data_IF_306643781901
#
_entry.id   IF_306643781901
#
_cell.length_a   1.000
_cell.length_b   1.000
_cell.length_c   1.000
_cell.angle_alpha   90.00
_cell.angle_beta   90.00
_cell.angle_gamma   90.00
#
_symmetry.space_group_name_H-M   'P 1'
#
loop_
_entity.id
_entity.type
_entity.pdbx_description
1 polymer ?
#
# COMPACT_ATOMS: atom_id res chain seq x y z
N UNK A 1 -7.48 23.76 30.90
CA UNK A 1 -7.02 22.25 30.17
C UNK A 1 -8.97 21.56 29.93
N UNK A 2 -9.75 21.64 28.91
CA UNK A 2 -11.28 21.53 29.00
C UNK A 2 -12.00 21.00 27.47
N UNK A 3 -10.60 20.96 26.65
CA UNK A 3 -11.27 20.62 25.16
C UNK A 3 -12.13 19.39 25.00
N UNK A 4 -11.81 18.42 25.49
CA UNK A 4 -12.27 16.94 26.02
C UNK A 4 -13.39 17.20 26.12
N UNK A 5 -13.86 17.45 27.44
CA UNK A 5 -15.19 17.46 27.89
C UNK A 5 -16.25 18.35 27.30
N UNK A 6 -16.07 19.51 26.38
CA UNK A 6 -16.27 20.30 25.86
C UNK A 6 -16.92 19.52 24.57
N UNK A 7 -16.04 18.72 24.14
CA UNK A 7 -15.91 17.85 22.56
C UNK A 7 -17.00 16.45 23.03
N UNK A 8 -16.47 16.26 24.17
CA UNK A 8 -17.66 15.12 24.76
C UNK A 8 -19.05 15.36 24.80
N UNK A 9 -19.27 16.84 25.62
CA UNK A 9 -20.88 17.26 25.61
C UNK A 9 -21.68 17.23 23.99
N UNK A 10 -20.46 18.22 23.18
CA UNK A 10 -21.16 18.67 22.02
C UNK A 10 -21.36 17.04 21.16
N UNK A 11 -20.80 15.84 21.44
CA UNK A 11 -20.73 14.95 20.82
C UNK A 11 -21.33 13.47 21.42
N UNK A 12 -21.86 14.00 22.36
CA UNK A 12 -22.64 13.25 22.85
C UNK A 12 -24.17 12.71 22.57
N UNK A 13 -24.67 13.15 21.59
CA UNK A 13 -26.22 12.85 20.82
C UNK A 13 -25.53 11.91 19.26
N UNK A 14 -24.43 11.98 19.12
CA UNK A 14 -23.67 11.52 17.74
C UNK A 14 -23.26 10.09 18.22
N UNK A 15 -24.28 9.47 17.40
CA UNK A 15 -23.67 7.78 17.77
C UNK A 15 -22.86 7.46 17.12
N UNK A 16 -21.78 7.84 16.04
CA UNK A 16 -20.62 7.52 15.65
C UNK A 16 -19.63 7.73 16.29
N UNK A 17 -19.41 8.49 17.44
CA UNK A 17 -18.31 8.76 18.26
C UNK A 17 -18.68 8.79 19.57
N UNK A 18 -17.46 7.65 20.50
CA UNK A 18 -17.61 7.20 21.48
C UNK A 18 -16.77 7.98 22.17
N UNK A 19 -16.82 8.21 23.27
CA UNK A 19 -16.06 9.17 24.65
C UNK A 19 -14.46 8.62 24.80
N UNK A 20 -14.72 7.28 24.26
CA UNK A 20 -13.31 6.08 23.52
C UNK A 20 -12.43 6.62 23.20
N UNK A 21 -13.27 6.68 21.85
CA UNK A 21 -12.39 6.92 20.68
C UNK A 21 -12.13 8.36 20.56
N UNK A 22 -13.00 9.19 20.92
CA UNK A 22 -12.40 10.61 21.26
C UNK A 22 -11.08 10.59 22.09
N UNK A 23 -11.28 10.11 23.15
CA UNK A 23 -9.61 9.85 24.15
C UNK A 23 -8.79 9.64 22.88
N UNK A 24 -9.01 8.70 22.65
CA UNK A 24 -7.86 7.34 21.40
C UNK A 24 -7.36 8.35 20.42
N UNK A 25 -8.00 9.29 20.12
CA UNK A 25 -8.10 10.25 18.78
C UNK A 25 -7.23 11.52 19.28
N UNK A 26 -7.62 12.10 20.39
CA UNK A 26 -6.73 13.23 20.80
C UNK A 26 -5.05 12.57 21.70
N UNK A 27 -5.09 11.58 22.27
CA UNK A 27 -3.98 10.90 22.81
C UNK A 27 -3.16 11.05 21.59
N UNK A 28 -3.74 10.38 20.25
CA UNK A 28 -2.83 10.45 19.28
C UNK A 28 -2.25 11.50 18.33
N UNK A 29 -3.37 12.24 18.32
CA UNK A 29 -2.90 13.76 17.79
C UNK A 29 -1.66 14.42 18.69
N UNK A 30 -2.05 14.11 19.89
CA UNK A 30 -1.17 15.53 20.93
C UNK A 30 -0.08 14.82 21.09
N UNK A 31 0.46 13.15 20.94
CA UNK A 31 1.34 12.51 20.94
C UNK A 31 2.41 13.00 19.62
N UNK A 32 1.78 13.14 18.72
CA UNK A 32 2.30 13.26 17.28
C UNK A 32 3.50 14.03 17.22
N UNK A 33 4.61 13.81 16.70
CA UNK A 33 5.71 14.60 16.33
C UNK A 33 5.34 16.14 15.41
N UNK A 34 3.80 15.97 14.77
CA UNK A 34 3.61 17.31 14.16
C UNK A 34 3.40 18.26 15.25
N UNK A 35 2.21 17.48 16.06
CA UNK A 35 1.99 18.76 17.44
C UNK A 35 2.85 18.99 18.37
N UNK A 36 4.03 18.26 18.72
CA UNK A 36 5.13 18.17 19.57
C UNK A 36 6.39 19.13 19.03
N UNK A 37 6.17 19.57 18.10
CA UNK A 37 6.93 20.22 17.62
C UNK A 37 6.47 21.66 17.08
N UNK A 38 4.82 22.09 17.45
CA UNK A 38 4.08 22.92 17.15
C UNK A 38 4.18 23.90 18.63
N UNK A 39 3.92 23.17 19.10
CA UNK A 39 4.30 23.06 21.04
C UNK A 39 5.79 24.66 21.23
N UNK A 40 5.54 25.58 21.29
CA UNK A 40 6.38 27.04 21.25
C UNK A 40 5.70 27.71 22.63
N UNK A 41 6.57 28.56 23.32
CA UNK A 41 6.05 29.23 24.46
C UNK A 41 5.48 30.49 23.77
N UNK A 42 4.81 30.78 24.39
CA UNK A 42 3.82 31.92 24.19
C UNK A 42 2.41 32.33 23.46
N UNK A 43 2.72 31.10 22.18
CA UNK A 43 1.57 30.99 21.57
C UNK A 43 0.18 30.86 22.55
N UNK A 44 -0.70 31.70 22.32
CA UNK A 44 -2.02 31.12 22.74
C UNK A 44 -2.87 29.77 22.26
N UNK A 45 -3.46 29.17 23.06
CA UNK A 45 -4.27 27.84 22.61
C UNK A 45 -5.42 28.49 22.26
N UNK A 46 -6.16 27.77 21.34
CA UNK A 46 -7.26 28.29 20.62
C UNK A 46 -8.94 27.18 21.12
N UNK A 47 -9.60 27.47 21.52
CA UNK A 47 -10.49 26.47 21.95
C UNK A 47 -11.95 25.95 20.93
N UNK A 48 -13.12 25.37 21.30
CA UNK A 48 -13.66 24.71 20.04
C UNK A 48 -14.37 26.28 19.29
N UNK A 49 -14.63 27.61 19.74
CA UNK A 49 -15.25 28.05 18.82
C UNK A 49 -14.27 29.09 18.79
N UNK A 50 -12.64 29.25 18.70
CA UNK A 50 -12.13 29.99 18.09
C UNK A 50 -11.24 30.95 18.93
N UNK A 51 -11.67 30.98 20.23
CA UNK A 51 -11.59 32.21 21.42
C UNK A 51 -10.18 31.91 21.69
N UNK A 52 -9.25 32.27 22.41
CA UNK A 52 -7.89 32.61 23.38
C UNK A 52 -8.58 31.57 24.58
N UNK A 53 -7.95 30.23 24.88
CA UNK A 53 -8.11 29.45 25.96
C UNK A 53 -6.57 29.06 26.32
N UNK A 54 -5.81 30.26 27.11
CA UNK A 54 -4.90 30.81 27.68
C UNK A 54 -3.52 30.10 27.61
N UNK A 55 -2.61 30.54 28.09
CA UNK A 55 -1.52 30.53 27.17
C UNK A 55 -0.28 29.10 27.31
N UNK A 56 0.29 28.52 26.39
CA UNK A 56 1.25 27.83 26.27
C UNK A 56 2.34 28.03 27.42
N UNK A 57 2.57 27.40 28.65
CA UNK A 57 3.48 27.98 30.00
C UNK A 57 4.72 27.59 29.32
N UNK A 58 6.11 27.79 30.24
CA UNK A 58 7.42 27.21 29.52
C UNK A 58 7.25 25.79 29.96
N UNK A 59 7.10 25.68 30.93
CA UNK A 59 6.72 23.83 31.50
C UNK A 59 6.20 23.01 30.51
N UNK A 60 5.35 23.76 29.65
CA UNK A 60 4.44 22.59 29.05
C UNK A 60 5.31 22.36 27.29
N UNK A 61 6.31 23.53 26.97
CA UNK A 61 6.92 23.41 25.86
C UNK A 61 8.48 22.53 26.31
N UNK A 62 8.76 22.64 27.71
CA UNK A 62 10.00 21.71 28.21
C UNK A 62 9.56 20.21 28.07
N UNK A 63 8.35 20.06 28.23
CA UNK A 63 7.61 18.41 28.53
C UNK A 63 7.58 18.30 27.22
N UNK A 64 6.90 18.77 25.84
CA UNK A 64 6.67 18.69 24.86
C UNK A 64 7.97 17.88 23.90
N UNK A 65 9.32 19.13 24.64
CA UNK A 65 10.87 18.51 24.01
C UNK A 65 11.05 17.48 24.15
N UNK A 66 11.04 17.03 25.80
CA UNK A 66 11.42 15.68 26.21
C UNK A 66 10.61 14.77 25.44
N UNK A 67 9.70 14.82 25.28
CA UNK A 67 8.53 13.64 24.82
C UNK A 67 8.98 13.53 23.17
N UNK A 68 9.36 14.71 22.51
CA UNK A 68 9.65 14.33 21.03
C UNK A 68 10.99 13.77 20.84
N UNK A 69 12.04 14.36 22.12
CA UNK A 69 13.31 13.87 21.85
C UNK A 69 12.66 11.49 22.45
N UNK A 70 12.78 11.66 23.66
CA UNK A 70 12.44 10.36 23.37
C UNK A 70 11.75 9.62 22.36
N UNK A 71 10.90 10.33 21.95
CA UNK A 71 9.95 9.20 20.97
C UNK A 71 10.97 9.22 19.96
N UNK A 72 11.35 10.12 19.69
CA UNK A 72 12.50 9.75 18.28
C UNK A 72 13.61 9.02 18.10
N UNK A 73 14.10 8.47 19.82
CA UNK A 73 15.29 8.07 19.93
C UNK A 73 14.84 6.71 20.02
N UNK A 74 13.30 6.05 20.79
CA UNK A 74 12.44 4.67 20.43
C UNK A 74 12.31 4.54 19.37
N UNK A 75 11.68 5.54 17.94
CA UNK A 75 11.26 5.20 16.43
C UNK A 75 13.33 4.47 16.21
N UNK A 76 13.95 5.34 16.74
CA UNK A 76 15.08 4.88 15.79
C UNK A 76 15.61 3.63 16.22
N UNK A 77 15.40 3.54 17.18
CA UNK A 77 15.67 2.16 17.96
C UNK A 77 14.53 0.68 16.99
N UNK A 78 13.62 0.90 17.41
CA UNK A 78 12.63 0.13 16.63
C UNK A 78 12.53 -0.06 15.11
N UNK A 79 13.33 1.07 14.55
CA UNK A 79 13.62 0.87 12.98
C UNK A 79 14.89 0.61 12.79
N UNK A 80 16.01 0.35 13.68
CA UNK A 80 17.03 -0.25 13.22
C UNK A 80 17.03 -1.89 13.88
N UNK A 81 15.68 -2.47 14.62
CA UNK A 81 15.57 -3.91 14.99
C UNK A 81 14.52 -4.12 14.00
N UNK A 82 13.56 -3.36 12.99
CA UNK A 82 12.76 -3.76 12.13
C UNK A 82 14.06 -4.18 11.18
N UNK A 83 14.88 -3.43 11.23
CA UNK A 83 15.60 -3.11 9.49
C UNK A 83 16.49 -4.38 9.89
N UNK A 84 17.04 -5.16 10.87
CA UNK A 84 17.92 -6.15 11.11
C UNK A 84 16.70 -7.07 11.14
N UNK A 85 15.21 -7.51 11.42
CA UNK A 85 14.66 -8.42 11.62
C UNK A 85 14.18 -8.71 9.91
N UNK A 86 14.07 -7.70 9.26
CA UNK A 86 14.02 -7.83 7.54
C UNK A 86 15.29 -8.34 6.65
N UNK A 87 16.32 -7.76 6.73
CA UNK A 87 17.39 -8.23 6.43
C UNK A 87 17.22 -9.67 6.49
N UNK A 88 17.13 -10.15 7.62
CA UNK A 88 17.53 -11.43 8.09
C UNK A 88 16.75 -12.59 7.17
N UNK A 89 15.39 -11.96 7.12
CA UNK A 89 14.28 -12.64 5.98
C UNK A 89 14.36 -12.39 4.50
N UNK A 90 14.91 -11.26 4.24
CA UNK A 90 15.39 -11.17 2.76
C UNK A 90 16.40 -12.59 2.64
N UNK A 91 17.38 -11.97 3.84
CA UNK A 91 18.61 -13.11 3.55
C UNK A 91 18.24 -14.78 3.31
N UNK A 92 17.88 -14.87 4.10
CA UNK A 92 16.77 -16.11 4.28
C UNK A 92 15.92 -16.75 3.04
N UNK A 93 15.24 -16.25 2.34
CA UNK A 93 14.62 -16.29 1.13
C UNK A 93 15.47 -16.43 0.01
N UNK A 94 16.49 -15.98 -0.02
CA UNK A 94 17.32 -16.10 -1.28
C UNK A 94 18.23 -16.56 -0.83
N UNK A 95 18.38 -17.35 0.65
CA UNK A 95 19.53 -18.88 0.46
C UNK A 95 18.61 -20.38 0.24
N UNK A 96 17.16 -20.26 0.63
CA UNK A 96 15.83 -20.94 0.77
C UNK A 96 15.97 -21.22 -1.27
N UNK A 97 16.20 -20.03 -2.10
CA UNK A 97 15.93 -20.05 -3.20
C UNK A 97 17.19 -20.53 -3.92
N UNK A 98 18.95 -20.84 -3.46
CA UNK A 98 19.97 -21.29 -3.75
C UNK A 98 19.84 -22.45 -3.46
N UNK A 99 19.07 -23.17 -2.51
CA UNK A 99 19.64 -24.58 -1.61
C UNK A 99 18.20 -25.42 -2.73
N UNK A 100 17.49 -25.51 -3.57
CA UNK A 100 17.05 -25.84 -4.01
C UNK A 100 17.83 -26.36 -5.15
N UNK A 101 18.24 -27.78 -5.11
CA UNK A 101 19.48 -28.36 -5.97
C UNK A 101 17.92 -28.41 -7.17
N UNK A 102 18.10 -28.42 -8.31
CA UNK A 102 17.70 -28.26 -9.19
C UNK A 102 17.19 -29.75 -9.52
N UNK A 103 16.73 -30.20 -9.54
CA UNK A 103 15.98 -31.46 -9.64
C UNK A 103 15.52 -31.52 -10.99
N UNK A 104 16.48 -32.52 -11.19
CA UNK A 104 16.36 -32.89 -13.35
C UNK A 104 14.54 -33.38 -13.41
N UNK A 105 14.42 -32.65 -13.95
CA UNK A 105 12.77 -33.07 -14.54
C UNK A 105 13.11 -34.49 -15.18
N UNK A 106 12.87 -35.48 -15.01
CA UNK A 106 12.64 -36.79 -15.99
C UNK A 106 12.65 -36.59 -17.42
N UNK A 107 13.01 -36.85 -18.38
CA UNK A 107 12.71 -36.72 -19.37
C UNK A 107 11.97 -37.06 -20.28
N UNK A 108 11.35 -36.06 -20.46
CA UNK A 108 9.97 -35.72 -21.05
C UNK A 108 10.41 -36.06 -22.79
N UNK A 109 9.89 -37.24 -23.37
CA UNK A 109 9.98 -37.49 -24.62
C UNK A 109 9.53 -36.02 -25.51
N UNK A 110 10.42 -36.18 -26.70
CA UNK A 110 10.07 -35.35 -27.56
C UNK A 110 8.94 -34.54 -28.00
N UNK A 111 8.04 -34.37 -27.62
CA UNK A 111 6.67 -33.48 -27.73
C UNK A 111 7.03 -32.26 -29.22
N UNK A 112 6.24 -32.27 -30.24
CA UNK A 112 6.99 -31.43 -31.71
C UNK A 112 7.40 -30.44 -31.44
N UNK A 113 8.38 -29.49 -32.35
CA UNK A 113 8.67 -28.60 -32.39
C UNK A 113 7.65 -27.82 -32.70
N UNK A 114 6.67 -27.07 -32.05
CA UNK A 114 5.50 -25.84 -32.28
C UNK A 114 6.24 -24.91 -32.70
N UNK A 115 6.67 -24.77 -33.93
CA UNK A 115 7.25 -23.16 -33.95
C UNK A 115 6.15 -22.49 -34.00
N UNK A 116 6.94 -21.12 -32.82
CA UNK A 116 5.93 -19.72 -32.53
C UNK A 116 6.49 -18.50 -33.55
N UNK A 117 5.08 -18.68 -34.42
CA UNK A 117 5.43 -18.04 -35.08
C UNK A 117 4.83 -17.01 -35.00
N UNK A 118 4.80 -15.14 -35.23
CA UNK A 118 4.71 -14.16 -34.64
C UNK A 118 3.42 -14.13 -35.67
N UNK A 119 2.00 -13.55 -34.47
CA UNK A 119 1.17 -13.64 -35.87
C UNK A 119 0.69 -12.39 -36.90
N UNK A 120 1.03 -13.00 -38.08
CA UNK A 120 0.88 -12.02 -39.01
C UNK A 120 -1.07 -11.79 -38.92
N UNK A 121 -1.17 -10.58 -39.51
CA UNK A 121 -2.68 -10.52 -39.72
C UNK A 121 -3.76 -10.67 -40.45
N UNK A 122 -3.88 -11.95 -40.93
CA UNK A 122 -4.88 -12.55 -41.76
C UNK A 122 -5.49 -13.74 -41.47
N UNK A 123 -5.30 -14.55 -40.24
CA UNK A 123 -5.60 -15.58 -39.31
C UNK A 123 -6.34 -15.38 -38.12
N UNK A 124 -6.35 -14.29 -37.29
CA UNK A 124 -7.50 -13.96 -36.26
C UNK A 124 -8.71 -14.38 -36.34
N UNK A 125 -8.86 -15.36 -36.38
CA UNK A 125 -10.45 -15.88 -35.83
C UNK A 125 -11.14 -15.20 -34.86
N UNK A 126 -12.19 -14.61 -34.66
CA UNK A 126 -13.40 -14.83 -33.47
C UNK A 126 -13.37 -15.98 -32.44
N UNK A 127 -13.03 -16.05 -31.32
CA UNK A 127 -13.43 -16.70 -30.46
C UNK A 127 -11.96 -17.50 -30.26
N UNK A 128 -11.08 -17.16 -30.81
CA UNK A 128 -9.55 -18.24 -30.64
C UNK A 128 -9.06 -17.76 -29.28
N UNK A 129 -8.54 -18.52 -28.49
CA UNK A 129 -7.95 -18.79 -27.43
C UNK A 129 -6.08 -18.17 -27.78
N UNK A 130 -6.15 -16.78 -26.97
CA UNK A 130 -4.72 -16.23 -27.13
C UNK A 130 -4.06 -15.85 -26.08
N UNK A 131 -2.78 -16.11 -25.90
CA UNK A 131 -1.78 -15.48 -24.73
C UNK A 131 -1.58 -13.96 -25.04
N UNK A 132 -2.06 -13.40 -24.17
CA UNK A 132 -1.44 -11.55 -24.01
C UNK A 132 -0.42 -11.68 -22.97
N UNK A 133 0.24 -10.93 -23.49
CA UNK A 133 1.26 -10.69 -22.22
C UNK A 133 1.49 -9.13 -21.78
N UNK A 134 0.42 -9.43 -20.18
CA UNK A 134 0.30 -8.17 -19.86
C UNK A 134 0.80 -8.24 -18.69
N UNK A 135 2.42 -7.22 -19.32
CA UNK A 135 3.33 -7.20 -18.52
C UNK A 135 4.49 -8.17 -17.94
N UNK A 136 4.91 -8.84 -16.84
CA UNK A 136 5.27 -9.68 -16.19
C UNK A 136 5.06 -11.46 -16.88
N UNK A 137 3.64 -11.79 -16.73
CA UNK A 137 3.22 -13.00 -16.85
C UNK A 137 1.98 -12.70 -18.45
N UNK A 138 2.17 -13.78 -18.71
CA UNK A 138 1.27 -14.44 -20.09
C UNK A 138 -0.24 -14.36 -19.33
N UNK A 139 -1.29 -14.11 -19.79
CA UNK A 139 -2.40 -14.36 -19.46
C UNK A 139 -3.69 -14.72 -20.25
N UNK A 140 -4.15 -15.93 -20.03
CA UNK A 140 -4.79 -16.65 -21.27
C UNK A 140 -6.30 -16.01 -21.79
N UNK A 141 -6.58 -15.00 -22.50
CA UNK A 141 -8.09 -14.76 -22.77
C UNK A 141 -8.58 -15.85 -24.20
N UNK A 142 -9.93 -14.94 -24.62
CA UNK A 142 -10.43 -15.39 -25.52
C UNK A 142 -10.71 -14.56 -26.22
N UNK A 143 -10.65 -13.86 -27.80
CA UNK A 143 -10.98 -12.98 -28.51
C UNK A 143 -12.41 -12.72 -28.78
N UNK A 144 -13.14 -11.72 -28.13
CA UNK A 144 -14.29 -11.89 -28.47
C UNK A 144 -14.63 -10.40 -29.99
N UNK A 145 -13.87 -9.88 -29.74
CA UNK A 145 -13.64 -8.57 -31.00
C UNK A 145 -12.55 -8.62 -31.67
N UNK A 146 -12.59 -8.00 -33.08
CA UNK A 146 -11.43 -7.53 -33.60
C UNK A 146 -11.47 -6.51 -34.67
N UNK A 147 -11.35 -5.15 -34.41
CA UNK A 147 -10.99 -3.99 -35.26
C UNK A 147 -10.01 -3.60 -35.27
N UNK A 148 -9.08 -3.84 -36.27
CA UNK A 148 -8.18 -3.53 -37.39
C UNK A 148 -7.06 -3.23 -36.64
N UNK A 149 -6.83 -2.73 -35.56
CA UNK A 149 -5.83 -2.62 -34.68
C UNK A 149 -5.96 -2.90 -33.63
N UNK A 150 -6.66 -2.67 -32.98
CA UNK A 150 -7.40 -2.79 -31.12
C UNK A 150 -8.10 -4.22 -31.37
N UNK A 151 -7.82 -5.57 -30.95
CA UNK A 151 -8.56 -6.53 -30.48
C UNK A 151 -8.88 -6.48 -28.81
N UNK A 152 -10.33 -6.68 -28.81
CA UNK A 152 -10.82 -6.73 -27.69
C UNK A 152 -11.01 -7.94 -27.08
N UNK A 153 -9.72 -8.62 -25.88
CA UNK A 153 -9.70 -10.03 -25.29
C UNK A 153 -10.07 -9.95 -24.22
N UNK A 154 -10.92 -11.36 -23.66
CA UNK A 154 -12.25 -11.63 -22.89
C UNK A 154 -10.98 -12.31 -21.92
N UNK A 155 -10.49 -12.28 -20.91
CA UNK A 155 -9.45 -13.00 -19.94
C UNK A 155 -10.09 -13.74 -19.46
N UNK A 156 -9.42 -15.13 -19.19
CA UNK A 156 -10.20 -16.15 -18.60
C UNK A 156 -10.76 -15.81 -16.97
N UNK A 157 -10.17 -14.88 -16.48
CA UNK A 157 -11.02 -13.99 -15.10
C UNK A 157 -12.26 -13.52 -15.82
N UNK A 158 -12.43 -12.95 -16.70
CA UNK A 158 -14.02 -11.96 -16.84
C UNK A 158 -13.58 -10.86 -17.06
N UNK A 159 -12.36 -10.63 -17.13
CA UNK A 159 -12.07 -9.15 -17.47
C UNK A 159 -11.89 -8.91 -18.81
N UNK A 160 -12.66 -7.55 -19.71
CA UNK A 160 -12.28 -7.45 -21.14
C UNK A 160 -11.40 -6.27 -20.89
N UNK A 161 -10.43 -6.59 -21.69
CA UNK A 161 -9.48 -5.59 -22.17
C UNK A 161 -9.62 -5.62 -23.71
N UNK A 162 -9.04 -4.69 -24.29
CA UNK A 162 -8.52 -3.66 -25.53
C UNK A 162 -6.90 -3.56 -25.37
N UNK A 163 -6.45 -4.77 -26.07
CA UNK A 163 -5.07 -5.23 -26.82
C UNK A 163 -4.57 -4.59 -27.72
N UNK A 164 -3.56 -4.14 -28.55
CA UNK A 164 -2.73 -4.28 -29.80
C UNK A 164 -2.28 -4.90 -29.81
N UNK A 165 -2.39 -5.57 -31.14
CA UNK A 165 -1.99 -6.91 -31.97
C UNK A 165 -0.44 -7.26 -31.88
N UNK A 166 0.40 -6.02 -31.14
CA UNK A 166 1.73 -6.60 -30.84
C UNK A 166 2.03 -7.64 -29.60
N UNK A 167 1.15 -7.37 -28.82
CA UNK A 167 1.09 -8.36 -27.67
C UNK A 167 0.46 -9.70 -27.14
N UNK A 168 -0.04 -9.79 -28.78
CA UNK A 168 -0.79 -11.01 -28.60
C UNK A 168 -0.06 -11.84 -29.30
N UNK A 169 0.13 -13.29 -28.44
CA UNK A 169 1.08 -14.29 -28.89
C UNK A 169 0.18 -15.43 -29.22
N UNK A 170 0.08 -16.42 -30.14
CA UNK A 170 -0.51 -17.39 -30.22
C UNK A 170 0.20 -18.79 -29.41
#
# INVERSE_FOLDING_TARGET
>A
MGLFQELAERLADDSKVSKTQLRIALRRYTSSWRYLKGVKAGVQRIDLEGKECGELEQEHVEHAQSTLKESQEKAKAKRVEKAAAARKEVQAAKQAKKSVPKRAKPAKEPAPVVNLTPAVLNELKQNQRVSIKLGKSPVSGVIVDIKRNDVQVQLDSGLTIKVNVELIML
#
